data_IF_549053810074
#
_entry.id   IF_549053810074
#
_cell.length_a   1.000
_cell.length_b   1.000
_cell.length_c   1.000
_cell.angle_alpha   90.00
_cell.angle_beta   90.00
_cell.angle_gamma   90.00
#
_symmetry.space_group_name_H-M   'P 1'
#
loop_
_entity.id
_entity.type
_entity.pdbx_description
1 polymer ?
#
# COMPACT_ATOMS: atom_id res chain seq x y z
N UNK A 1 14.61 -10.81 0.45
CA UNK A 1 14.16 -9.60 0.59
C UNK A 1 13.95 -8.92 1.67
N UNK A 2 14.19 -7.63 1.24
CA UNK A 2 14.32 -6.61 2.36
C UNK A 2 12.87 -5.82 2.50
N UNK A 3 12.33 -5.68 3.86
CA UNK A 3 11.25 -5.16 4.21
C UNK A 3 12.03 -3.45 5.25
N UNK A 4 11.16 -2.55 4.17
CA UNK A 4 11.13 -0.88 5.20
C UNK A 4 9.33 -1.12 5.54
N UNK A 5 9.49 -0.10 6.90
CA UNK A 5 7.73 0.06 7.48
C UNK A 5 8.53 1.40 8.37
N UNK A 6 7.19 2.37 7.67
CA UNK A 6 7.01 3.78 7.77
C UNK A 6 5.26 4.21 8.01
N UNK A 7 5.66 5.09 9.39
CA UNK A 7 3.76 5.58 9.41
C UNK A 7 4.02 7.33 9.25
N UNK A 8 2.83 7.08 8.64
CA UNK A 8 2.99 8.26 7.58
C UNK A 8 1.42 9.30 7.70
N UNK A 9 1.09 10.53 8.01
CA UNK A 9 -0.13 11.44 8.37
C UNK A 9 -0.88 11.63 6.73
N UNK A 10 -0.68 11.01 5.46
CA UNK A 10 -1.60 11.32 4.77
C UNK A 10 -1.31 10.45 3.72
N UNK A 11 -2.63 9.37 3.16
CA UNK A 11 -2.28 8.91 2.00
C UNK A 11 -2.62 9.48 0.95
N UNK A 12 -2.97 10.57 0.88
CA UNK A 12 -3.00 11.17 -0.09
C UNK A 12 -1.72 11.68 -1.01
N UNK A 13 -0.82 12.32 -0.01
CA UNK A 13 0.36 12.52 -0.08
C UNK A 13 1.75 11.66 -0.48
N UNK A 14 1.13 10.48 0.09
CA UNK A 14 1.76 9.03 -0.07
C UNK A 14 1.62 8.50 -1.71
N UNK A 15 -0.07 8.26 -1.85
CA UNK A 15 -0.51 8.03 -3.43
C UNK A 15 -0.20 8.91 -4.18
N UNK A 16 0.08 10.33 -4.42
CA UNK A 16 0.89 10.62 -4.74
C UNK A 16 2.30 10.50 -5.46
N UNK A 17 3.06 10.37 -4.30
CA UNK A 17 4.50 10.18 -4.38
C UNK A 17 4.55 8.70 -5.29
N UNK A 18 4.11 8.23 -4.99
CA UNK A 18 4.06 6.16 -5.40
C UNK A 18 3.64 6.41 -6.53
N UNK A 19 2.22 6.83 -7.25
CA UNK A 19 1.64 7.32 -8.67
C UNK A 19 2.79 8.37 -9.48
N UNK A 20 3.64 8.89 -8.64
CA UNK A 20 4.68 9.63 -9.46
C UNK A 20 6.05 9.20 -9.76
N UNK A 21 6.17 7.71 -9.46
CA UNK A 21 7.23 6.92 -10.01
C UNK A 21 7.06 6.17 -11.49
N UNK A 22 8.14 6.51 -11.87
CA UNK A 22 8.23 5.41 -13.34
C UNK A 22 7.60 4.13 -13.31
N UNK A 23 6.81 3.35 -14.16
CA UNK A 23 6.28 2.37 -13.84
C UNK A 23 5.66 1.71 -12.94
N UNK A 24 5.07 2.83 -11.76
CA UNK A 24 3.98 2.59 -10.87
C UNK A 24 2.94 2.07 -11.83
N UNK A 25 2.53 0.60 -11.22
CA UNK A 25 1.55 0.12 -11.41
C UNK A 25 0.64 -0.81 -10.43
N UNK A 26 -0.88 -0.44 -10.03
CA UNK A 26 -0.99 -1.43 -8.79
C UNK A 26 -1.73 -2.71 -9.28
N UNK A 27 -1.09 -3.54 -8.64
CA UNK A 27 -0.81 -4.82 -8.58
C UNK A 27 -1.91 -5.30 -8.13
N UNK A 28 -2.75 -4.70 -7.15
CA UNK A 28 -3.74 -5.19 -6.64
C UNK A 28 -4.37 -4.95 -5.24
N UNK A 29 -4.69 -5.19 -4.36
CA UNK A 29 -5.65 -4.08 -3.28
C UNK A 29 -7.22 -4.98 -3.27
N UNK A 30 -8.20 -4.47 -2.13
CA UNK A 30 -9.30 -4.31 -1.80
C UNK A 30 -10.24 -3.09 -1.84
N UNK A 31 -9.63 -2.04 -2.81
CA UNK A 31 -10.36 -0.87 -3.24
C UNK A 31 -10.04 -0.87 -4.77
N UNK A 32 -11.56 0.27 -4.82
CA UNK A 32 -12.07 0.29 -6.37
C UNK A 32 -11.16 1.54 -7.42
N UNK A 33 -10.58 2.18 -6.15
CA UNK A 33 -10.07 3.45 -7.02
C UNK A 33 -8.74 3.33 -7.67
N UNK A 34 -8.35 3.92 -8.51
CA UNK A 34 -7.26 3.94 -10.00
C UNK A 34 -6.49 4.76 -9.46
N UNK A 35 -6.56 6.06 -9.40
CA UNK A 35 -5.89 6.84 -8.91
C UNK A 35 -5.03 7.18 -7.76
N UNK A 36 -4.30 8.15 -7.52
CA UNK A 36 -4.28 9.04 -6.05
C UNK A 36 -5.72 9.48 -4.94
N UNK A 37 -6.56 9.80 -6.17
CA UNK A 37 -7.54 10.77 -5.38
C UNK A 37 -8.94 10.23 -5.22
N UNK A 38 -9.04 9.29 -5.81
CA UNK A 38 -9.98 8.64 -5.56
C UNK A 38 -9.92 7.26 -4.24
N UNK A 39 -8.22 6.58 -4.76
CA UNK A 39 -7.95 6.00 -3.20
C UNK A 39 -7.75 6.51 -2.28
N UNK A 40 -7.63 7.83 -2.29
CA UNK A 40 -7.41 8.86 -1.31
C UNK A 40 -8.43 9.12 -0.53
N UNK A 41 -10.24 9.02 -1.30
CA UNK A 41 -11.03 9.28 -0.79
C UNK A 41 -11.71 7.58 -0.03
N UNK A 42 -11.52 6.65 -0.30
CA UNK A 42 -11.94 5.39 0.05
C UNK A 42 -11.20 5.43 1.52
N UNK A 43 -10.15 5.32 1.56
CA UNK A 43 -9.41 5.60 2.82
C UNK A 43 -9.64 6.14 3.70
N UNK A 44 -10.08 7.56 3.19
CA UNK A 44 -11.22 8.41 4.16
C UNK A 44 -11.74 8.01 5.60
N UNK A 45 -12.46 6.94 4.74
CA UNK A 45 -13.30 6.19 5.80
C UNK A 45 -12.78 5.55 6.61
N UNK A 46 -11.43 4.82 6.42
CA UNK A 46 -11.07 4.42 7.40
C UNK A 46 -10.25 5.21 8.85
N UNK A 47 -9.83 6.14 8.32
CA UNK A 47 -9.62 7.58 9.06
C UNK A 47 -10.41 7.72 9.96
N UNK A 48 -12.22 7.70 9.37
CA UNK A 48 -12.92 8.77 10.38
C UNK A 48 -13.39 7.72 11.63
N UNK A 49 -13.06 6.29 11.18
CA UNK A 49 -13.50 5.35 12.40
C UNK A 49 -12.39 5.86 13.41
N UNK A 50 -11.86 6.03 13.78
CA UNK A 50 -10.67 6.52 14.73
C UNK A 50 -10.10 8.20 14.68
N UNK A 51 -10.64 9.04 14.67
CA UNK A 51 -10.07 10.58 14.64
C UNK A 51 -8.77 10.92 15.33
N UNK A 52 -9.08 10.15 16.65
CA UNK A 52 -7.25 10.09 17.48
C UNK A 52 -6.43 10.02 16.40
N UNK A 53 -6.40 8.94 15.78
CA UNK A 53 -5.21 8.28 15.49
C UNK A 53 -4.28 9.43 14.57
N UNK A 54 -3.44 10.25 14.59
CA UNK A 54 -2.47 11.39 14.11
C UNK A 54 -1.82 10.37 13.15
N UNK A 55 -1.27 9.42 13.05
CA UNK A 55 -0.39 8.69 11.74
C UNK A 55 -1.13 7.23 11.24
N UNK A 56 -2.36 7.74 10.65
CA UNK A 56 -3.36 6.38 9.91
C UNK A 56 -2.59 5.96 8.69
N UNK A 57 -1.65 6.10 8.23
CA UNK A 57 -0.93 5.13 7.27
C UNK A 57 0.14 4.63 7.15
N UNK A 58 -0.14 3.36 6.80
CA UNK A 58 1.21 2.44 7.11
C UNK A 58 1.62 1.90 5.72
N UNK A 59 3.18 2.29 5.12
CA UNK A 59 3.30 2.24 4.47
C UNK A 59 4.56 1.08 4.49
N UNK A 60 4.49 -0.20 3.85
CA UNK A 60 5.64 -1.58 3.58
C UNK A 60 5.84 -1.62 2.67
N UNK A 61 7.19 -0.95 2.23
CA UNK A 61 7.89 -1.22 0.80
C UNK A 61 8.86 -2.82 1.14
N UNK A 62 8.06 -3.46 0.40
CA UNK A 62 9.40 -5.00 -0.22
C UNK A 62 9.98 -4.88 -1.50
N UNK A 63 11.29 -5.63 -1.22
CA UNK A 63 12.11 -4.92 -2.06
C UNK A 63 13.38 -6.82 -2.58
N UNK A 64 13.37 -7.17 -3.54
CA UNK A 64 14.19 -8.32 -3.74
C UNK A 64 15.44 -8.15 -3.73
N UNK A 65 16.76 -8.66 -3.70
CA UNK A 65 18.15 -8.94 -4.32
C UNK A 65 18.39 -8.25 -5.76
N UNK A 66 19.21 -7.87 -6.28
CA UNK A 66 18.95 -6.85 -7.59
C UNK A 66 18.90 -7.89 -8.65
N UNK A 67 19.51 -9.07 -8.37
CA UNK A 67 19.28 -10.57 -9.37
C UNK A 67 17.90 -11.28 -9.64
N UNK A 68 16.87 -11.07 -8.72
CA UNK A 68 15.70 -11.27 -8.60
C UNK A 68 14.46 -10.42 -8.83
N UNK A 69 13.44 -11.34 -9.51
CA UNK A 69 12.57 -10.40 -10.24
C UNK A 69 11.41 -11.43 -9.79
N UNK A 70 10.20 -10.74 -9.38
CA UNK A 70 8.92 -12.44 -9.35
C UNK A 70 7.69 -11.25 -10.32
N UNK A 71 6.54 -11.88 -11.23
CA UNK A 71 5.68 -11.58 -11.27
C UNK A 71 4.61 -10.79 -10.55
N UNK A 72 3.92 -10.10 -10.73
CA UNK A 72 2.68 -9.37 -10.65
C UNK A 72 1.73 -9.86 -9.35
N UNK A 73 1.96 -11.24 -9.78
CA UNK A 73 0.73 -12.49 -9.03
C UNK A 73 1.31 -12.91 -8.16
N UNK A 74 2.18 -13.11 -7.59
CA UNK A 74 3.46 -13.55 -7.16
C UNK A 74 3.63 -11.81 -5.95
N UNK A 75 3.61 -10.98 -6.50
CA UNK A 75 3.94 -10.13 -5.83
C UNK A 75 2.84 -9.97 -4.99
N UNK A 76 1.26 -9.64 -5.51
CA UNK A 76 0.23 -9.72 -4.87
C UNK A 76 -0.17 -10.49 -3.50
N UNK A 77 0.29 -11.92 -3.92
CA UNK A 77 0.36 -12.96 -2.79
C UNK A 77 1.32 -12.45 -1.34
N UNK A 78 2.31 -12.27 -2.21
CA UNK A 78 3.46 -11.79 -0.64
C UNK A 78 2.60 -10.66 -0.13
N UNK A 79 2.41 -9.87 -0.97
CA UNK A 79 1.62 -8.79 -0.07
C UNK A 79 0.56 -9.03 1.03
N UNK A 80 -0.60 -10.22 -0.08
CA UNK A 80 -1.46 -10.84 1.05
C UNK A 80 -0.96 -11.26 2.62
N UNK A 81 -0.07 -12.30 2.52
CA UNK A 81 0.57 -12.83 3.11
C UNK A 81 1.14 -11.93 4.50
N UNK A 82 1.80 -10.63 3.67
CA UNK A 82 2.18 -9.72 4.46
C UNK A 82 1.30 -9.44 5.62
N UNK A 83 0.52 -8.72 4.88
CA UNK A 83 -0.84 -7.89 5.60
C UNK A 83 -1.36 -9.06 6.69
N UNK A 84 -1.28 -10.46 6.27
CA UNK A 84 -2.11 -11.43 7.33
C UNK A 84 -1.72 -11.27 8.35
N UNK A 85 -0.14 -11.53 8.37
CA UNK A 85 1.17 -11.83 9.87
C UNK A 85 1.10 -10.80 10.13
N UNK A 86 0.71 -9.46 9.47
CA UNK A 86 1.11 -8.43 10.58
C UNK A 86 -0.34 -7.75 11.39
N UNK A 87 -1.22 -8.29 10.92
CA UNK A 87 -2.58 -8.55 12.09
C UNK A 87 -3.53 -7.26 11.02
N UNK A 88 -3.24 -6.85 9.80
CA UNK A 88 -3.96 -6.28 8.81
C UNK A 88 -5.23 -6.89 7.77
N UNK A 89 -5.03 -8.15 7.77
CA UNK A 89 -6.03 -9.12 7.24
C UNK A 89 -7.48 -8.19 6.91
N UNK A 90 -7.91 -7.23 7.84
CA UNK A 90 -9.28 -6.84 7.69
C UNK A 90 -9.27 -4.95 7.55
N UNK A 91 -8.20 -4.55 6.86
CA UNK A 91 -7.69 -3.39 6.51
C UNK A 91 -7.69 -2.94 5.09
N UNK A 92 -8.43 -2.05 4.95
CA UNK A 92 -7.71 -1.08 3.44
C UNK A 92 -6.77 -1.19 2.96
N UNK A 93 -6.27 -1.78 1.67
CA UNK A 93 -4.78 -1.55 1.29
C UNK A 93 -4.99 -1.49 -0.06
N UNK A 94 -4.09 -0.82 -0.59
CA UNK A 94 -3.31 -0.96 -2.15
C UNK A 94 -2.08 -1.80 -2.42
N UNK A 95 -1.60 -2.28 -3.54
CA UNK A 95 -0.16 -2.85 -3.94
C UNK A 95 -0.08 -2.44 -5.05
N UNK A 96 0.94 -1.51 -5.06
CA UNK A 96 1.87 -1.13 -5.96
C UNK A 96 3.19 -1.45 -6.08
N UNK A 97 3.32 -2.10 -7.71
CA UNK A 97 4.75 -2.09 -7.64
C UNK A 97 5.53 -0.93 -8.53
N UNK A 98 6.65 -0.89 -8.69
CA UNK A 98 7.73 0.18 -9.62
C UNK A 98 8.66 0.15 -9.71
#
# INVERSE_FOLDING_TARGET
>A
MIGKQVKGKSFRGLLNYLFGKEGAKQIGGNMEGTNPRELAAEFRFSRQLNPKVSRAVYHASLSLPHNESLDDDTWHEIAQKYLQAMGFGMNQYIGLAE
#
